data_IF_937122474091
#
_entry.id   IF_937122474091
#
_cell.length_a   1.000
_cell.length_b   1.000
_cell.length_c   1.000
_cell.angle_alpha   90.00
_cell.angle_beta   90.00
_cell.angle_gamma   90.00
#
_symmetry.space_group_name_H-M   'P 1'
#
loop_
_entity.id
_entity.type
_entity.pdbx_description
1 polymer ?
#
# COMPACT_ATOMS: atom_id res chain seq x y z
N UNK A 1 -7.24 -29.11 12.25
CA UNK A 1 -7.51 -28.16 11.07
C UNK A 1 -7.18 -26.36 11.66
N UNK A 2 -6.56 -26.10 11.25
CA UNK A 2 -6.15 -24.47 11.37
C UNK A 2 -7.48 -23.58 11.27
N UNK A 3 -7.39 -22.27 11.78
CA UNK A 3 -8.44 -21.42 12.12
C UNK A 3 -7.83 -20.26 12.64
N UNK A 4 -8.32 -19.02 12.86
CA UNK A 4 -8.34 -17.90 13.26
C UNK A 4 -9.56 -17.71 14.29
N UNK A 5 -8.43 -17.27 15.81
CA UNK A 5 -9.37 -16.66 17.18
C UNK A 5 -9.51 -15.40 16.84
N UNK A 6 -10.11 -14.62 16.77
CA UNK A 6 -9.98 -12.72 17.01
C UNK A 6 -11.20 -12.76 18.56
N UNK A 7 -11.35 -11.49 18.51
CA UNK A 7 -11.92 -10.89 19.74
C UNK A 7 -13.34 -10.96 19.62
N UNK A 8 -14.45 -11.07 20.28
CA UNK A 8 -15.36 -10.73 19.91
C UNK A 8 -16.05 -9.25 20.05
N UNK A 9 -16.82 -8.76 19.70
CA UNK A 9 -17.70 -7.38 19.72
C UNK A 9 -17.36 -6.41 18.59
N UNK A 10 -16.80 -5.38 18.88
CA UNK A 10 -16.17 -4.22 18.45
C UNK A 10 -15.31 -5.01 17.42
N UNK A 11 -15.03 -4.13 16.16
CA UNK A 11 -14.25 -4.58 15.15
C UNK A 11 -12.84 -3.19 14.80
N UNK A 12 -12.16 -3.85 14.81
CA UNK A 12 -10.88 -2.34 14.50
C UNK A 12 -10.10 -2.61 13.19
N UNK A 13 -9.69 -1.94 12.59
CA UNK A 13 -9.06 -1.85 10.92
C UNK A 13 -7.60 -2.97 11.14
N UNK A 14 -7.01 -3.26 12.47
CA UNK A 14 -5.86 -4.08 12.34
C UNK A 14 -5.84 -5.56 12.49
N UNK A 15 -7.23 -5.69 13.57
CA UNK A 15 -7.60 -7.52 13.59
C UNK A 15 -8.87 -7.56 12.51
N UNK A 16 -8.97 -7.19 11.80
CA UNK A 16 -9.74 -6.87 10.56
C UNK A 16 -8.30 -7.42 9.85
N UNK A 17 -7.48 -6.30 9.23
CA UNK A 17 -6.56 -6.83 8.33
C UNK A 17 -5.63 -8.13 8.75
N UNK A 18 -5.75 -8.27 10.04
CA UNK A 18 -4.73 -9.46 10.33
C UNK A 18 -5.39 -10.33 9.93
N UNK A 19 -6.50 -10.48 10.18
CA UNK A 19 -7.37 -11.61 9.70
C UNK A 19 -7.16 -12.24 8.36
N UNK A 20 -7.50 -10.43 7.51
CA UNK A 20 -7.59 -11.04 6.35
C UNK A 20 -6.31 -11.47 5.36
N UNK A 21 -5.31 -10.84 6.07
CA UNK A 21 -3.92 -11.75 5.52
C UNK A 21 -3.69 -13.14 6.04
N UNK A 22 -3.68 -13.44 7.08
CA UNK A 22 -3.91 -14.68 7.63
C UNK A 22 -4.81 -15.89 6.84
N UNK A 23 -6.21 -15.25 6.80
CA UNK A 23 -7.25 -15.67 5.86
C UNK A 23 -6.66 -16.21 4.08
N UNK A 24 -5.72 -14.91 3.98
CA UNK A 24 -5.51 -15.41 2.28
C UNK A 24 -4.39 -16.60 2.21
N UNK A 25 -3.33 -16.17 2.79
CA UNK A 25 -2.33 -17.02 3.32
C UNK A 25 -2.24 -19.11 3.35
N UNK A 26 -3.15 -18.84 4.32
CA UNK A 26 -3.42 -20.10 4.76
C UNK A 26 -4.94 -21.08 4.11
N UNK A 27 -5.58 -20.09 3.74
CA UNK A 27 -7.20 -20.83 3.17
C UNK A 27 -7.71 -21.01 4.27
N UNK A 28 -7.67 -20.38 6.13
CA UNK A 28 -8.61 -20.77 6.94
C UNK A 28 -9.42 -19.99 7.24
N UNK A 29 -10.57 -20.38 8.26
CA UNK A 29 -11.97 -19.71 8.29
C UNK A 29 -11.24 -18.94 9.74
N UNK A 30 -12.10 -17.99 10.36
CA UNK A 30 -12.01 -16.97 11.41
C UNK A 30 -13.15 -16.85 11.90
N UNK A 31 -12.84 -17.27 13.51
CA UNK A 31 -13.90 -16.83 14.44
C UNK A 31 -13.79 -15.81 15.28
N UNK A 32 -15.05 -15.06 15.52
CA UNK A 32 -14.68 -13.84 16.69
C UNK A 32 -15.60 -14.46 17.94
N UNK A 33 -14.58 -14.68 18.75
CA UNK A 33 -14.76 -15.31 19.98
C UNK A 33 -13.52 -15.21 21.02
N UNK A 34 -13.59 -15.06 22.19
CA UNK A 34 -12.63 -15.44 23.26
C UNK A 34 -11.94 -16.83 22.96
N UNK A 35 -10.46 -16.76 23.21
CA UNK A 35 -9.78 -18.13 23.16
C UNK A 35 -9.72 -18.68 24.43
N UNK A 36 -10.09 -20.28 23.92
CA UNK A 36 -9.55 -20.74 25.13
C UNK A 36 -8.17 -21.13 25.30
N UNK A 37 -7.90 -21.43 26.53
CA UNK A 37 -6.82 -21.95 27.14
C UNK A 37 -5.83 -22.83 26.48
N UNK A 38 -6.35 -23.71 26.09
CA UNK A 38 -5.95 -25.16 24.88
C UNK A 38 -5.68 -24.60 23.67
N UNK A 39 -6.41 -23.20 23.13
CA UNK A 39 -6.06 -22.53 21.98
C UNK A 39 -4.76 -22.03 22.00
N UNK A 40 -4.66 -21.24 23.06
CA UNK A 40 -3.62 -20.10 23.21
C UNK A 40 -2.39 -21.36 22.88
N UNK A 41 -2.37 -22.25 24.12
CA UNK A 41 -1.20 -23.53 23.77
C UNK A 41 -1.61 -23.90 22.69
N UNK A 42 -1.71 -24.18 21.44
CA UNK A 42 -2.46 -25.44 19.93
C UNK A 42 -1.83 -24.14 19.02
N UNK A 43 -0.38 -24.91 18.41
CA UNK A 43 0.61 -24.45 17.55
C UNK A 43 -0.38 -24.07 16.17
N UNK A 44 -1.55 -24.96 16.37
CA UNK A 44 -2.38 -24.83 14.52
C UNK A 44 -3.55 -23.74 14.99
N UNK A 45 -4.16 -23.14 16.22
CA UNK A 45 -4.69 -21.82 15.58
C UNK A 45 -3.44 -20.51 16.01
N UNK A 46 -4.28 -19.79 15.25
CA UNK A 46 -4.00 -18.80 14.99
C UNK A 46 -4.62 -17.66 15.90
N UNK A 47 -4.55 -17.30 16.89
CA UNK A 47 -4.39 -16.46 18.33
C UNK A 47 -4.61 -14.82 17.91
N UNK A 48 -5.45 -13.77 17.57
CA UNK A 48 -4.74 -12.41 16.73
C UNK A 48 -6.08 -11.60 17.78
N UNK A 49 -5.08 -10.41 18.21
CA UNK A 49 -5.86 -9.41 19.11
C UNK A 49 -6.51 -9.74 20.19
N UNK A 50 -6.51 -10.82 20.97
CA UNK A 50 -6.89 -11.62 21.94
C UNK A 50 -5.92 -12.46 22.70
N UNK A 51 -6.04 -12.84 23.77
CA UNK A 51 -5.60 -14.07 24.67
C UNK A 51 -4.87 -13.24 25.53
N UNK A 52 -3.63 -11.91 25.77
CA UNK A 52 -3.42 -11.80 26.00
C UNK A 52 -1.59 -12.06 25.92
N UNK A 53 -0.81 -12.60 24.82
CA UNK A 53 -0.18 -13.33 24.27
C UNK A 53 0.38 -13.23 23.04
N UNK A 54 1.91 -12.73 22.91
CA UNK A 54 2.20 -12.75 21.77
C UNK A 54 3.49 -13.56 21.75
N UNK A 55 3.31 -14.56 21.35
CA UNK A 55 4.38 -16.03 21.41
C UNK A 55 4.23 -16.28 19.45
N UNK A 56 5.16 -16.04 18.63
CA UNK A 56 4.91 -16.38 16.91
C UNK A 56 5.07 -18.34 17.08
N UNK A 57 5.99 -18.81 17.88
CA UNK A 57 6.04 -20.36 17.97
C UNK A 57 4.55 -21.05 18.43
N UNK A 58 3.91 -20.03 18.83
CA UNK A 58 2.56 -20.99 19.09
C UNK A 58 1.40 -19.94 18.66
N UNK A 59 1.70 -19.23 17.16
CA UNK A 59 0.67 -18.47 16.00
C UNK A 59 0.10 -17.15 17.42
N UNK A 60 0.21 -16.88 18.76
CA UNK A 60 -0.31 -15.74 19.70
C UNK A 60 0.31 -14.28 19.04
N UNK A 61 -0.47 -13.28 18.74
CA UNK A 61 -0.40 -12.19 17.94
C UNK A 61 -1.43 -11.17 18.86
N UNK A 62 -1.26 -10.72 20.15
CA UNK A 62 -2.11 -10.00 20.80
C UNK A 62 -0.91 -8.97 21.33
N UNK A 63 -1.56 -7.63 21.23
CA UNK A 63 -0.52 -6.27 21.61
C UNK A 63 -0.97 -5.84 23.34
N UNK A 64 -2.05 -6.01 23.53
CA UNK A 64 -2.25 -5.30 24.43
C UNK A 64 -1.71 -5.23 25.85
N UNK A 65 -0.82 -6.69 26.35
CA UNK A 65 -0.19 -7.30 27.40
C UNK A 65 1.29 -5.87 27.14
N UNK A 66 1.43 -5.44 26.34
CA UNK A 66 2.54 -4.41 26.42
C UNK A 66 3.03 -3.31 26.86
N UNK A 67 3.64 -2.57 27.26
CA UNK A 67 4.17 -1.83 28.59
C UNK A 67 3.64 -0.30 27.43
N UNK A 68 3.26 0.87 28.18
CA UNK A 68 2.83 2.05 27.51
C UNK A 68 4.75 2.33 26.74
N UNK A 69 5.31 1.86 27.12
CA UNK A 69 6.90 2.52 26.65
C UNK A 69 7.24 1.42 25.19
N UNK A 70 6.45 0.59 25.33
CA UNK A 70 6.73 -0.07 24.40
C UNK A 70 6.58 0.56 22.75
N UNK A 71 7.42 0.67 22.18
CA UNK A 71 6.74 1.34 20.23
C UNK A 71 5.39 1.11 20.30
N UNK A 72 4.71 1.59 19.48
CA UNK A 72 3.37 1.84 19.07
C UNK A 72 3.31 0.16 17.85
N UNK A 73 2.52 -0.52 18.61
CA UNK A 73 2.60 -2.01 17.88
C UNK A 73 0.63 -2.44 18.31
N UNK A 74 0.13 -3.26 16.90
CA UNK A 74 -0.83 -3.71 16.60
C UNK A 74 -0.73 -5.31 16.23
N UNK A 75 -2.28 -5.70 16.21
CA UNK A 75 -1.91 -6.62 15.87
C UNK A 75 -1.54 -7.83 14.35
N UNK A 76 -1.82 -6.19 13.55
CA UNK A 76 -1.68 -6.61 11.67
C UNK A 76 0.06 -6.66 11.71
N UNK A 77 0.74 -5.41 12.70
CA UNK A 77 2.40 -5.77 12.58
C UNK A 77 2.38 -6.97 13.70
N UNK A 78 2.37 -7.15 14.21
CA UNK A 78 2.92 -8.62 14.56
C UNK A 78 2.64 -9.88 13.44
N UNK A 79 1.56 -10.09 12.85
CA UNK A 79 0.62 -10.81 11.74
C UNK A 79 1.94 -10.17 10.93
N UNK A 80 2.31 -9.45 10.14
CA UNK A 80 3.51 -9.06 9.50
C UNK A 80 4.79 -9.11 9.49
N UNK A 81 4.95 -9.11 10.97
CA UNK A 81 6.67 -9.30 11.28
C UNK A 81 6.82 -11.31 11.42
N UNK A 82 5.73 -11.75 11.34
CA UNK A 82 5.41 -13.45 11.10
C UNK A 82 5.49 -13.69 9.76
N UNK A 83 4.66 -12.95 9.08
CA UNK A 83 5.09 -13.24 7.50
C UNK A 83 6.34 -12.83 6.65
N UNK A 84 7.06 -12.09 7.32
CA UNK A 84 8.23 -11.75 7.30
C UNK A 84 7.66 -10.45 5.54
N UNK A 85 6.99 -9.66 6.15
CA UNK A 85 6.74 -8.39 5.24
C UNK A 85 6.15 -7.20 6.24
N UNK A 86 6.76 -7.05 7.05
CA UNK A 86 6.85 -5.65 8.04
C UNK A 86 7.48 -4.52 7.45
N UNK A 87 8.68 -5.05 7.01
CA UNK A 87 10.04 -4.00 6.92
C UNK A 87 9.37 -3.39 5.50
N UNK A 88 8.90 -4.62 4.26
CA UNK A 88 7.83 -3.56 3.31
C UNK A 88 6.62 -2.91 3.47
N UNK A 89 6.08 -3.19 4.26
CA UNK A 89 4.94 -2.54 4.94
C UNK A 89 5.08 -1.32 5.26
N UNK A 90 6.07 -1.19 6.63
CA UNK A 90 6.43 0.35 6.83
C UNK A 90 6.82 0.73 5.62
N UNK A 91 8.05 0.73 4.74
CA UNK A 91 8.31 1.14 3.59
C UNK A 91 7.45 1.77 2.83
N UNK A 92 6.55 0.67 2.00
CA UNK A 92 5.62 1.05 1.07
C UNK A 92 4.04 1.36 1.52
N UNK A 93 3.66 1.65 3.11
CA UNK A 93 2.21 1.36 2.90
C UNK A 93 2.40 2.89 4.06
N UNK A 94 2.13 4.01 3.39
CA UNK A 94 2.21 5.25 4.55
C UNK A 94 1.41 5.29 5.77
N UNK A 95 0.06 4.42 5.51
CA UNK A 95 -0.96 4.49 6.31
C UNK A 95 -0.25 3.35 7.70
N UNK A 96 0.86 2.41 7.41
CA UNK A 96 0.91 1.46 8.79
C UNK A 96 1.51 2.21 10.00
N UNK A 97 2.29 3.23 10.13
CA UNK A 97 2.57 3.45 11.03
C UNK A 97 1.71 4.30 11.87
N UNK A 98 0.48 4.87 11.21
CA UNK A 98 -0.45 5.92 11.41
C UNK A 98 -1.48 4.56 12.16
N UNK A 99 -1.92 3.30 11.79
CA UNK A 99 -2.44 2.33 12.06
C UNK A 99 -1.85 1.69 13.41
N UNK A 100 -0.39 1.51 13.30
CA UNK A 100 0.02 0.99 14.89
C UNK A 100 -0.26 2.10 15.78
N UNK A 101 0.11 3.92 15.60
CA UNK A 101 -0.41 4.42 16.35
C UNK A 101 -2.17 4.62 17.20
N UNK A 102 -2.95 4.85 16.08
CA UNK A 102 -4.54 4.67 16.16
C UNK A 102 -4.66 3.09 17.07
N UNK A 103 -4.36 2.11 16.97
CA UNK A 103 -4.24 0.64 17.70
C UNK A 103 -3.88 0.77 19.18
N UNK A 104 -2.71 1.55 19.20
CA UNK A 104 -1.57 1.04 20.19
C UNK A 104 -1.86 2.53 21.16
N UNK A 105 -2.27 3.62 20.95
CA UNK A 105 -2.38 4.88 21.46
C UNK A 105 -3.69 5.63 21.36
N UNK A 106 -4.83 5.41 20.20
CA UNK A 106 -6.06 6.02 20.30
C UNK A 106 -5.29 7.68 19.72
N UNK A 107 -6.62 8.08 19.22
CA UNK A 107 -7.00 8.89 17.73
C UNK A 107 -5.90 10.40 18.26
N UNK A 108 -6.46 10.86 19.77
CA UNK A 108 -5.38 12.13 20.43
C UNK A 108 -3.87 11.52 19.92
N UNK A 109 -3.41 10.83 21.30
CA UNK A 109 -1.80 10.42 20.33
C UNK A 109 -1.21 10.69 19.54
N UNK A 110 -1.73 9.71 18.14
CA UNK A 110 -1.96 9.74 17.37
C UNK A 110 -1.71 11.27 16.24
N UNK A 111 -2.88 11.93 16.71
CA UNK A 111 -2.71 13.38 16.02
C UNK A 111 -1.62 14.27 16.56
N UNK A 112 -0.87 13.98 18.08
CA UNK A 112 0.48 14.51 18.44
C UNK A 112 1.24 14.43 17.70
N UNK A 113 1.48 12.74 17.61
CA UNK A 113 2.56 12.37 16.84
C UNK A 113 3.09 12.66 15.49
N UNK A 114 1.49 12.85 14.91
CA UNK A 114 1.57 13.41 13.42
C UNK A 114 1.61 15.20 13.47
N UNK A 115 1.67 16.16 14.45
CA UNK A 115 1.82 17.27 14.63
C UNK A 115 0.50 17.68 13.43
N UNK A 116 -0.74 17.00 13.81
CA UNK A 116 -2.01 17.65 13.27
C UNK A 116 -2.84 17.91 14.15
N UNK A 117 -3.93 18.60 13.85
CA UNK A 117 -5.41 18.62 14.50
C UNK A 117 -5.94 17.50 14.58
N UNK A 118 -6.62 16.78 16.21
CA UNK A 118 -7.40 15.10 15.96
C UNK A 118 -8.31 15.63 15.28
N UNK A 119 -9.07 16.84 14.80
CA UNK A 119 -9.90 16.69 13.51
C UNK A 119 -9.63 15.73 12.68
N UNK A 120 -8.34 16.17 11.67
CA UNK A 120 -7.41 15.39 10.89
C UNK A 120 -7.45 14.22 10.53
N UNK A 121 -7.56 13.47 12.03
CA UNK A 121 -7.09 12.02 12.34
C UNK A 121 -8.54 11.70 12.32
N UNK A 122 -9.35 12.37 13.04
CA UNK A 122 -11.29 11.86 12.42
C UNK A 122 -11.11 11.35 11.06
N UNK A 123 -11.20 12.49 10.18
CA UNK A 123 -11.05 12.41 8.57
C UNK A 123 -10.53 11.28 7.90
N UNK A 124 -9.76 10.33 8.69
CA UNK A 124 -8.86 9.46 7.93
C UNK A 124 -9.83 7.80 7.79
N UNK A 125 -11.40 8.22 8.43
CA UNK A 125 -11.95 6.68 8.09
C UNK A 125 -13.23 7.25 7.40
N UNK A 126 -13.57 6.16 6.50
CA UNK A 126 -14.51 6.50 5.35
C UNK A 126 -15.92 5.43 5.47
N UNK A 127 -16.85 5.92 5.02
CA UNK A 127 -18.30 4.90 4.58
C UNK A 127 -17.75 3.56 4.37
N UNK A 128 -16.36 3.20 3.72
CA UNK A 128 -16.15 1.74 3.33
C UNK A 128 -15.47 1.07 5.07
N UNK A 129 -14.92 1.80 5.11
CA UNK A 129 -14.21 0.99 6.50
C UNK A 129 -15.55 0.72 7.66
N UNK A 130 -16.44 1.61 7.81
CA UNK A 130 -17.42 1.58 8.72
C UNK A 130 -18.12 -0.04 8.42
N UNK A 131 -18.11 -0.02 7.32
CA UNK A 131 -19.11 -1.01 6.66
C UNK A 131 -18.83 -2.12 6.67
N UNK A 132 -17.27 -2.18 6.86
CA UNK A 132 -16.85 -3.56 6.86
C UNK A 132 -16.53 -4.39 8.21
N UNK A 133 -15.81 -3.02 8.88
CA UNK A 133 -15.87 -3.08 10.30
C UNK A 133 -17.09 -4.23 11.08
N UNK A 134 -18.17 -3.07 10.76
CA UNK A 134 -19.83 -3.55 11.22
C UNK A 134 -19.90 -4.77 10.74
N UNK A 135 -20.14 -5.26 9.29
CA UNK A 135 -20.24 -6.31 8.53
C UNK A 135 -19.16 -8.03 9.83
N UNK A 136 -18.11 -7.32 9.81
CA UNK A 136 -16.98 -8.46 10.24
C UNK A 136 -17.31 -8.61 12.09
N UNK A 137 -17.57 -7.50 12.62
CA UNK A 137 -18.28 -7.18 13.99
C UNK A 137 -19.59 -7.93 14.24
N UNK A 138 -19.95 -8.10 13.03
CA UNK A 138 -21.70 -8.73 13.19
C UNK A 138 -21.59 -10.44 13.16
N UNK A 139 -20.58 -11.04 12.66
CA UNK A 139 -20.34 -12.32 12.15
C UNK A 139 -19.47 -12.94 13.58
N UNK A 140 -19.64 -14.18 13.59
CA UNK A 140 -19.16 -14.94 15.06
C UNK A 140 -18.04 -16.02 13.75
N UNK A 141 -18.31 -16.16 12.62
CA UNK A 141 -18.12 -17.20 11.85
C UNK A 141 -17.96 -17.11 10.45
N UNK A 142 -16.81 -16.78 9.86
CA UNK A 142 -16.52 -16.86 8.77
C UNK A 142 -14.93 -17.48 7.59
N UNK A 143 -15.96 -18.51 6.63
CA UNK A 143 -14.94 -19.49 6.07
C UNK A 143 -15.17 -18.37 5.10
N UNK A 144 -14.39 -19.28 3.93
CA UNK A 144 -13.82 -18.61 2.46
C UNK A 144 -15.12 -18.60 1.62
N UNK A 145 -16.00 -19.22 2.45
CA UNK A 145 -17.25 -19.43 1.40
C UNK A 145 -18.63 -18.60 1.97
N UNK A 146 -18.09 -17.65 3.01
CA UNK A 146 -18.82 -16.36 3.65
C UNK A 146 -18.72 -15.10 2.75
N UNK A 147 -19.81 -14.49 2.53
CA UNK A 147 -19.45 -13.36 1.63
C UNK A 147 -18.29 -12.47 2.04
N UNK A 148 -18.38 -12.03 3.49
CA UNK A 148 -17.57 -11.04 4.27
C UNK A 148 -16.10 -12.11 4.38
N UNK A 149 -16.03 -13.08 4.93
CA UNK A 149 -14.71 -14.29 4.56
C UNK A 149 -14.07 -13.97 3.26
N UNK A 150 -14.46 -13.79 2.22
CA UNK A 150 -13.97 -13.76 1.12
C UNK A 150 -13.76 -13.02 0.32
N UNK A 151 -14.13 -12.11 0.79
CA UNK A 151 -13.70 -10.05 0.83
C UNK A 151 -12.75 -10.10 1.75
N UNK A 152 -12.64 -10.40 3.12
CA UNK A 152 -11.18 -10.27 3.60
C UNK A 152 -10.31 -11.00 2.72
N UNK A 153 -10.53 -12.30 2.86
CA UNK A 153 -9.39 -13.50 1.93
C UNK A 153 -8.64 -12.39 0.96
N UNK A 154 -9.65 -11.87 -0.16
CA UNK A 154 -9.70 -11.26 -0.85
C UNK A 154 -8.39 -10.07 -0.72
N UNK A 155 -9.06 -8.92 0.16
CA UNK A 155 -7.88 -8.00 0.61
C UNK A 155 -6.88 -8.29 1.05
N UNK A 156 -6.78 -9.45 1.97
CA UNK A 156 -5.54 -9.74 2.38
C UNK A 156 -4.31 -10.10 1.41
N UNK A 157 -4.72 -10.99 -0.39
CA UNK A 157 -4.54 -11.62 -0.59
C UNK A 157 -3.65 -10.23 -1.40
N UNK A 158 -4.40 -9.45 -1.81
CA UNK A 158 -3.93 -8.07 -2.86
C UNK A 158 -2.94 -7.24 -1.43
N UNK A 159 -3.20 -7.31 -0.41
CA UNK A 159 -2.18 -6.37 0.40
C UNK A 159 -0.75 -7.18 0.10
N UNK A 160 -0.67 -8.56 0.68
CA UNK A 160 0.38 -9.48 0.73
C UNK A 160 1.05 -9.55 -0.76
N UNK A 161 0.30 -9.71 -1.82
CA UNK A 161 0.94 -9.65 -3.27
C UNK A 161 1.67 -7.72 -2.97
N UNK A 162 0.93 -6.75 -3.40
CA UNK A 162 1.43 -5.46 -3.70
C UNK A 162 2.46 -5.67 -2.55
N UNK A 163 2.75 -6.24 -1.70
CA UNK A 163 3.92 -5.63 -0.31
C UNK A 163 5.09 -7.03 -1.18
N UNK A 164 4.46 -8.07 -1.83
CA UNK A 164 5.72 -8.87 -2.13
C UNK A 164 6.25 -8.71 -3.66
N UNK A 165 5.35 -8.36 -4.52
CA UNK A 165 5.52 -7.80 -5.50
C UNK A 165 6.21 -6.54 -6.22
N UNK A 166 6.29 -5.19 -5.09
CA UNK A 166 6.75 -4.42 -5.21
C UNK A 166 8.22 -3.79 -4.70
N UNK A 167 8.72 -4.92 -3.64
CA UNK A 167 10.09 -5.29 -3.90
C UNK A 167 11.04 -5.56 -5.06
N UNK A 168 10.31 -6.86 -5.72
CA UNK A 168 10.50 -7.08 -6.08
C UNK A 168 10.88 -6.51 -7.88
N UNK A 169 9.78 -5.58 -8.01
CA UNK A 169 9.58 -4.85 -9.33
C UNK A 169 10.24 -3.63 -8.91
N UNK A 170 11.12 -3.09 -7.80
CA UNK A 170 11.83 -2.16 -7.29
C UNK A 170 13.44 -2.02 -7.70
N UNK A 171 13.31 -3.89 -7.51
CA UNK A 171 14.95 -4.35 -8.05
C UNK A 171 14.96 -4.18 -9.43
N UNK A 172 13.44 -4.42 -10.36
CA UNK A 172 13.77 -4.28 -11.75
C UNK A 172 13.84 -3.16 -12.26
N UNK A 173 13.23 -2.50 -11.97
CA UNK A 173 13.45 -0.94 -12.18
C UNK A 173 14.50 -0.14 -11.80
N UNK A 174 15.66 -0.60 -10.86
CA UNK A 174 16.66 -0.22 -10.97
C UNK A 174 17.46 -0.58 -12.14
N UNK A 175 17.32 -1.47 -12.63
CA UNK A 175 18.20 -2.19 -13.77
C UNK A 175 17.44 -1.65 -15.06
N UNK A 176 16.62 -1.52 -15.56
CA UNK A 176 16.00 -0.80 -16.55
C UNK A 176 15.65 0.63 -16.76
N UNK A 177 15.73 1.50 -15.84
CA UNK A 177 15.29 2.50 -15.74
C UNK A 177 16.49 3.23 -16.23
N UNK A 178 16.01 4.56 -17.28
CA UNK A 178 16.92 5.81 -17.33
C UNK A 178 16.96 7.05 -16.66
N UNK A 179 17.90 7.98 -16.69
CA UNK A 179 17.71 9.27 -16.36
C UNK A 179 18.43 9.94 -17.52
N UNK A 180 17.00 10.64 -18.06
CA UNK A 180 17.55 11.89 -19.03
C UNK A 180 17.87 13.05 -18.19
N UNK A 181 18.70 13.79 -18.64
CA UNK A 181 19.08 15.07 -18.27
C UNK A 181 18.48 16.07 -19.79
N UNK A 182 17.20 16.97 -19.45
CA UNK A 182 16.44 17.63 -20.19
C UNK A 182 16.17 19.16 -19.91
N UNK A 183 17.52 19.76 -20.37
CA UNK A 183 17.93 21.35 -19.76
C UNK A 183 18.97 21.53 -18.51
N UNK A 184 17.78 21.57 -17.56
CA UNK A 184 18.06 21.66 -16.25
C UNK A 184 17.03 20.72 -15.01
N UNK A 185 16.52 19.87 -16.05
CA UNK A 185 15.73 18.96 -15.53
C UNK A 185 15.96 17.73 -15.66
N UNK A 186 15.56 16.41 -14.33
CA UNK A 186 15.94 15.15 -14.71
C UNK A 186 14.73 14.59 -14.62
N UNK A 187 14.44 13.39 -15.73
CA UNK A 187 13.45 12.91 -15.68
C UNK A 187 14.01 11.37 -15.70
N UNK A 188 13.10 10.52 -14.90
CA UNK A 188 12.77 9.15 -14.85
C UNK A 188 12.09 8.28 -16.17
N UNK A 189 13.17 7.97 -16.89
CA UNK A 189 12.33 7.54 -18.44
C UNK A 189 12.24 5.33 -17.79
N UNK A 190 11.60 5.23 -18.31
CA UNK A 190 11.08 4.25 -17.96
C UNK A 190 10.76 2.98 -19.25
N UNK A 191 11.34 2.73 -20.05
CA UNK A 191 11.72 2.20 -21.73
C UNK A 191 10.44 0.70 -21.32
N UNK A 192 9.50 0.67 -22.98
CA UNK A 192 9.43 -0.59 -22.85
C UNK A 192 9.75 -1.22 -23.25
N UNK A 193 9.41 -3.08 -22.14
CA UNK A 193 10.15 -4.17 -21.89
C UNK A 193 9.02 -4.97 -22.83
N UNK A 194 9.13 -5.84 -23.03
CA UNK A 194 8.33 -7.09 -23.87
C UNK A 194 8.27 -7.48 -22.60
N UNK A 195 7.42 -8.46 -22.29
CA UNK A 195 6.65 -9.12 -20.95
C UNK A 195 6.46 -8.35 -19.72
N UNK A 196 7.07 -7.05 -20.02
CA UNK A 196 6.84 -6.08 -18.56
C UNK A 196 5.50 -6.32 -18.04
N UNK A 197 5.72 -5.87 -16.51
CA UNK A 197 4.19 -6.51 -15.58
C UNK A 197 3.84 -5.11 -16.05
N UNK A 198 2.51 -5.25 -15.98
CA UNK A 198 1.38 -3.65 -15.61
C UNK A 198 1.76 -3.38 -14.41
N UNK A 199 2.21 -3.83 -13.62
CA UNK A 199 2.78 -3.02 -11.86
C UNK A 199 4.07 -2.18 -11.89
N UNK A 200 5.12 -2.48 -12.86
CA UNK A 200 6.21 -2.08 -12.89
C UNK A 200 5.86 -0.83 -13.17
N UNK A 201 4.99 0.04 -14.01
CA UNK A 201 4.74 1.26 -13.80
C UNK A 201 3.79 1.86 -12.77
N UNK A 202 3.20 0.92 -12.16
CA UNK A 202 2.94 1.59 -10.48
C UNK A 202 3.84 1.67 -9.29
N UNK A 203 4.92 0.99 -9.68
CA UNK A 203 5.97 0.68 -8.85
C UNK A 203 7.46 2.10 -9.39
N UNK A 204 7.19 2.59 -10.18
CA UNK A 204 7.44 3.76 -10.76
C UNK A 204 7.63 5.06 -9.97
N UNK A 205 6.48 5.29 -9.32
CA UNK A 205 6.45 6.22 -8.49
C UNK A 205 7.11 6.43 -6.98
N UNK A 206 7.07 5.05 -6.34
CA UNK A 206 7.68 4.45 -5.18
C UNK A 206 9.46 4.75 -5.14
N UNK A 207 9.83 4.23 -6.68
CA UNK A 207 10.92 3.61 -6.86
C UNK A 207 11.63 5.81 -7.02
N UNK A 208 11.32 6.36 -7.55
CA UNK A 208 11.85 7.62 -7.95
C UNK A 208 11.68 8.20 -6.20
N UNK A 209 10.89 8.18 -5.59
CA UNK A 209 10.83 8.93 -4.04
C UNK A 209 12.23 8.66 -3.46
N UNK A 210 12.13 7.14 -3.79
CA UNK A 210 13.74 6.73 -2.86
C UNK A 210 14.95 6.76 -3.73
N UNK A 211 15.01 7.77 -4.96
CA UNK A 211 16.25 8.27 -5.35
C UNK A 211 16.57 9.45 -4.30
N UNK A 212 17.68 9.86 -4.22
CA UNK A 212 18.64 11.22 -4.01
C UNK A 212 18.42 11.60 -5.26
N UNK A 213 17.67 11.93 -5.66
CA UNK A 213 17.69 13.39 -6.82
C UNK A 213 16.71 13.93 -7.13
N UNK A 214 16.67 15.29 -7.79
CA UNK A 214 15.90 16.17 -8.30
C UNK A 214 15.11 15.50 -9.30
N UNK A 215 13.92 14.43 -8.94
CA UNK A 215 13.53 14.31 -10.40
C UNK A 215 12.08 15.14 -10.71
N UNK A 216 12.01 15.84 -11.78
CA UNK A 216 10.81 16.55 -12.30
C UNK A 216 9.75 15.71 -12.76
N UNK A 217 9.96 15.07 -13.25
CA UNK A 217 9.23 13.86 -13.76
C UNK A 217 8.89 12.57 -14.44
N UNK A 218 8.49 11.98 -14.69
CA UNK A 218 8.48 10.38 -14.61
C UNK A 218 7.77 10.10 -16.71
N UNK A 219 8.42 9.55 -17.25
CA UNK A 219 8.20 8.96 -18.50
C UNK A 219 7.80 7.63 -18.50
N UNK A 220 6.78 6.44 -19.26
CA UNK A 220 6.83 5.35 -18.72
C UNK A 220 5.46 4.98 -19.85
N UNK A 221 5.16 3.71 -20.09
CA UNK A 221 4.72 3.26 -21.18
C UNK A 221 3.01 3.48 -20.80
N UNK A 222 2.33 3.84 -21.68
CA UNK A 222 0.79 3.93 -21.50
C UNK A 222 0.16 2.52 -21.21
N UNK A 223 -0.55 2.27 -20.42
CA UNK A 223 -1.36 1.01 -19.74
C UNK A 223 -2.41 0.92 -20.61
N UNK A 224 -2.85 1.89 -21.36
CA UNK A 224 -4.43 1.75 -22.51
C UNK A 224 -4.01 1.94 -23.96
N UNK A 225 -2.69 2.29 -24.20
CA UNK A 225 -2.03 2.49 -25.60
C UNK A 225 -0.73 2.57 -26.24
N UNK A 226 -0.24 2.37 -27.48
CA UNK A 226 0.97 1.93 -27.58
C UNK A 226 1.67 2.73 -27.10
N UNK A 227 1.85 3.80 -26.86
CA UNK A 227 2.63 4.78 -26.49
C UNK A 227 3.28 5.16 -24.71
N UNK A 228 3.62 6.18 -24.67
CA UNK A 228 4.52 6.84 -23.38
C UNK A 228 2.65 7.73 -22.13
N UNK A 229 3.01 7.73 -21.44
CA UNK A 229 2.63 8.64 -20.32
C UNK A 229 3.66 9.71 -19.78
N UNK A 230 3.46 10.88 -19.60
CA UNK A 230 4.39 11.56 -19.22
C UNK A 230 3.74 12.24 -17.56
N UNK A 231 4.56 12.49 -17.11
CA UNK A 231 3.88 12.76 -15.91
C UNK A 231 4.81 13.31 -14.80
N UNK A 232 4.35 14.83 -14.29
CA UNK A 232 4.71 15.49 -12.52
C UNK A 232 5.16 14.82 -12.02
N UNK A 233 6.34 14.70 -11.45
CA UNK A 233 6.52 14.06 -10.24
C UNK A 233 6.33 15.69 -9.25
N UNK A 234 5.85 14.85 -7.65
CA UNK A 234 5.68 15.64 -6.93
C UNK A 234 4.65 16.81 -7.10
N UNK A 235 4.11 16.61 -8.28
CA UNK A 235 3.53 18.15 -9.24
C UNK A 235 4.67 19.32 -9.52
N UNK A 236 5.64 18.84 -9.86
CA UNK A 236 6.63 19.85 -9.76
C UNK A 236 6.22 20.94 -11.23
N UNK A 237 6.67 21.98 -10.86
CA UNK A 237 5.73 23.29 -11.62
C UNK A 237 6.69 23.21 -12.95
N UNK A 238 8.23 23.16 -12.85
CA UNK A 238 8.78 23.26 -14.21
C UNK A 238 8.63 22.38 -15.43
N UNK A 239 7.38 21.56 -15.03
CA UNK A 239 6.97 21.14 -16.38
C UNK A 239 5.43 21.42 -16.11
N UNK A 240 4.91 21.61 -17.62
CA UNK A 240 3.58 21.93 -18.17
C UNK A 240 3.14 21.22 -19.16
N UNK A 241 2.33 20.28 -19.44
CA UNK A 241 2.14 19.75 -20.38
C UNK A 241 0.79 19.88 -21.79
N UNK A 242 0.72 21.16 -20.89
CA UNK A 242 -0.07 22.17 -21.40
C UNK A 242 0.41 22.79 -22.98
N UNK A 243 1.11 22.55 -22.93
CA UNK A 243 2.16 23.66 -23.85
C UNK A 243 2.45 22.33 -24.79
N UNK A 244 2.08 21.22 -24.88
CA UNK A 244 2.41 20.52 -26.05
C UNK A 244 0.88 19.63 -26.22
N UNK A 245 -0.09 20.05 -25.86
CA UNK A 245 -1.32 19.66 -26.46
C UNK A 245 -1.86 19.24 -28.05
N UNK A 246 -1.09 20.61 -28.38
CA UNK A 246 -1.28 20.61 -29.83
C UNK A 246 -0.20 19.81 -30.85
N UNK A 247 0.38 18.84 -30.03
CA UNK A 247 1.36 18.14 -30.80
C UNK A 247 0.84 16.76 -31.54
N UNK A 248 0.41 16.87 -32.51
CA UNK A 248 0.38 15.56 -33.60
C UNK A 248 0.20 14.09 -33.01
N UNK A 249 1.03 14.35 -31.92
CA UNK A 249 1.15 12.31 -31.60
C UNK A 249 0.82 12.38 -30.12
N UNK A 250 0.31 14.02 -29.55
CA UNK A 250 -0.31 14.10 -28.07
C UNK A 250 -1.74 13.61 -28.47
N UNK A 251 -2.08 12.98 -27.67
CA UNK A 251 -3.49 12.74 -27.74
C UNK A 251 -4.07 12.55 -26.56
N UNK A 252 -3.74 13.18 -25.26
CA UNK A 252 -3.92 13.16 -24.36
C UNK A 252 -2.83 14.65 -23.48
N UNK A 253 -3.38 16.00 -22.92
CA UNK A 253 -2.91 16.58 -21.74
C UNK A 253 -3.74 17.02 -20.89
N UNK A 254 -3.59 17.08 -20.06
CA UNK A 254 -4.46 17.23 -18.56
C UNK A 254 -4.57 18.63 -18.62
N UNK A 255 -5.45 19.75 -18.69
CA UNK A 255 -6.16 21.06 -18.40
C UNK A 255 -4.96 21.70 -17.18
N UNK A 256 -4.59 20.58 -16.38
CA UNK A 256 -3.90 21.10 -15.00
C UNK A 256 -2.06 20.95 -15.41
N UNK A 257 -2.01 20.54 -16.65
CA UNK A 257 -0.27 19.71 -16.92
C UNK A 257 0.42 19.32 -16.52
N UNK A 258 -0.51 18.41 -15.31
CA UNK A 258 0.36 17.39 -14.68
C UNK A 258 0.70 15.89 -15.24
N UNK A 259 -0.17 15.81 -16.29
CA UNK A 259 0.04 14.93 -17.44
C UNK A 259 0.16 14.72 -18.83
N UNK A 260 0.67 14.20 -19.67
CA UNK A 260 0.15 14.04 -20.83
C UNK A 260 0.85 12.28 -21.21
N UNK A 261 -0.28 12.30 -22.40
CA UNK A 261 0.13 11.18 -22.96
C UNK A 261 0.05 10.91 -24.38
N UNK A 262 0.99 10.57 -25.20
CA UNK A 262 1.39 10.27 -26.53
C UNK A 262 1.22 9.10 -27.19
N UNK A 263 1.23 9.06 -28.77
CA UNK A 263 1.71 7.92 -29.08
C UNK A 263 2.99 7.53 -29.58
N UNK A 264 4.21 8.69 -29.36
CA UNK A 264 5.59 8.77 -29.35
C UNK A 264 5.78 7.27 -28.85
N UNK A 265 7.06 6.53 -29.56
CA UNK A 265 7.93 5.57 -28.65
C UNK A 265 9.54 5.85 -29.36
N UNK A 266 9.75 7.08 -29.86
CA UNK A 266 10.97 7.24 -29.85
C UNK A 266 11.54 8.52 -28.86
N UNK A 267 12.99 7.41 -27.86
CA UNK A 267 12.97 8.89 -27.02
C UNK A 267 13.22 10.15 -27.50
N UNK A 268 14.10 10.33 -28.41
CA UNK A 268 14.95 11.60 -29.16
C UNK A 268 13.19 12.36 -29.26
N UNK A 269 12.63 11.89 -29.30
CA UNK A 269 10.99 12.36 -29.74
C UNK A 269 10.09 13.00 -28.53
N UNK A 270 10.42 11.47 -27.37
CA UNK A 270 9.82 11.71 -25.83
C UNK A 270 10.41 13.22 -25.20
N UNK A 271 12.04 13.15 -25.54
CA UNK A 271 12.85 14.18 -24.87
C UNK A 271 12.16 15.68 -25.56
N UNK A 272 12.08 15.64 -27.07
CA UNK A 272 11.53 16.97 -27.30
C UNK A 272 10.45 17.07 -26.60
N UNK A 273 9.16 16.35 -26.48
CA UNK A 273 8.18 16.94 -26.17
C UNK A 273 8.54 17.28 -24.70
N UNK A 274 9.18 16.42 -23.63
CA UNK A 274 9.18 17.25 -22.33
C UNK A 274 10.21 18.55 -22.25
N UNK A 275 11.15 18.84 -23.52
CA UNK A 275 11.67 19.65 -23.96
C UNK A 275 10.46 21.12 -23.98
N UNK A 276 9.54 21.00 -24.75
CA UNK A 276 8.81 22.09 -25.18
C UNK A 276 7.44 22.35 -23.62
N UNK A 277 7.89 20.91 -22.87
CA UNK A 277 6.68 21.10 -22.09
C UNK A 277 7.55 22.35 -20.48
N UNK A 278 8.61 22.30 -20.58
CA UNK A 278 9.24 23.00 -19.33
C UNK A 278 8.59 24.68 -19.38
N UNK A 279 8.75 25.19 -18.21
CA UNK A 279 8.11 26.28 -17.64
C UNK A 279 9.67 27.12 -17.48
N UNK A 280 9.57 28.08 -18.43
CA UNK A 280 11.17 28.98 -17.96
C UNK A 280 10.76 29.61 -16.97
#
# INVERSE_FOLDING_TARGET
>A
MNYIVTHPGSAHKDDFLACSVLAAEFAIPIYRRDPTEAEIEDPSVFVVDVGGSHDPERLNFDHHQFSSDHPPTCSLSLVFRYLGVYDDAVRFCPWMKTAEWLDARGARQTAEWMKVDPFVVAQLSSPIDFSLLRYFAEEQELSIHHPIGALMARIGGDLLNYLRSLRRNLNELSNCVEFWKIADLEICYLPKIEGMSADLSSALTMFVREQDRDIAGTVSPDKRGSGFGMTRFNDDRRLNFTQIEHEADVHFAHKQGFIAKTSASDPERLKHLLAQSQVL
#
